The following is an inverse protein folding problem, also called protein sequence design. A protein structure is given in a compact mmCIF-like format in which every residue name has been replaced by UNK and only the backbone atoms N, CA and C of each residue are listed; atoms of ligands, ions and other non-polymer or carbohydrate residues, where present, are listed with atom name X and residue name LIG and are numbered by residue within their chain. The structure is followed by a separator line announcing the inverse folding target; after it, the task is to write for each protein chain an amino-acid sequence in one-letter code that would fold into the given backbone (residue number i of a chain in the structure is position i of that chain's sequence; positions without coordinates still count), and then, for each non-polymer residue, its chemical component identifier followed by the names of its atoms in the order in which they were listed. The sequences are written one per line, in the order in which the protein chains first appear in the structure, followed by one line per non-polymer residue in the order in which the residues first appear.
data_IF_023930422217
#
_entry.id   IF_023930422217
#
_cell.length_a   1.000
_cell.length_b   1.000
_cell.length_c   1.000
_cell.angle_alpha   90.00
_cell.angle_beta   90.00
_cell.angle_gamma   90.00
#
_symmetry.space_group_name_H-M   'P 1'
#
loop_
_entity.id
_entity.type
_entity.pdbx_description
1 polymer ?
#
# COMPACT_ATOMS: atom_id res chain seq x y z
N UNK A 1 -9.36 -58.75 21.37
CA UNK A 1 -10.72 -58.97 20.89
C UNK A 1 -11.94 -58.75 21.65
N UNK A 2 -12.88 -58.07 20.49
CA UNK A 2 -14.12 -58.10 20.03
C UNK A 2 -15.02 -58.33 21.06
N UNK A 3 -16.21 -57.38 21.15
CA UNK A 3 -17.64 -57.45 20.82
C UNK A 3 -18.49 -56.26 21.71
N UNK A 4 -19.27 -55.78 20.81
CA UNK A 4 -20.59 -55.13 20.84
C UNK A 4 -21.19 -55.06 21.83
N UNK A 5 -21.35 -53.55 21.44
CA UNK A 5 -23.24 -53.50 21.81
C UNK A 5 -23.21 -51.98 20.89
N UNK A 6 -24.29 -52.30 20.02
CA UNK A 6 -25.10 -50.69 19.29
C UNK A 6 -26.76 -51.19 19.65
N UNK A 7 -27.45 -50.05 19.65
CA UNK A 7 -28.50 -49.01 19.26
C UNK A 7 -29.39 -49.49 21.10
N UNK A 8 -29.90 -48.01 21.01
CA UNK A 8 -30.66 -47.24 21.28
C UNK A 8 -31.51 -46.20 20.30
N UNK A 9 -32.32 -46.42 19.63
CA UNK A 9 -33.00 -46.06 18.39
C UNK A 9 -34.09 -44.55 19.02
N UNK A 10 -33.62 -43.54 18.66
CA UNK A 10 -34.79 -42.26 18.86
C UNK A 10 -34.71 -41.34 17.81
N UNK A 11 -35.53 -41.94 16.98
CA UNK A 11 -35.80 -41.05 15.60
C UNK A 11 -36.27 -39.66 16.31
N UNK A 12 -35.94 -38.09 15.70
CA UNK A 12 -37.03 -36.99 15.95
C UNK A 12 -36.90 -36.39 14.45
N UNK A 13 -37.82 -36.47 13.68
CA UNK A 13 -38.23 -35.63 12.45
C UNK A 13 -38.19 -34.12 12.48
N UNK A 14 -37.89 -33.40 12.54
CA UNK A 14 -38.25 -31.92 11.98
C UNK A 14 -38.04 -31.61 10.87
N UNK A 15 -38.89 -31.19 10.08
CA UNK A 15 -38.79 -30.38 8.44
C UNK A 15 -38.39 -29.14 8.59
N UNK A 16 -37.23 -28.66 6.87
CA UNK A 16 -37.37 -27.37 6.39
C UNK A 16 -36.26 -26.86 6.93
N UNK A 17 -35.58 -26.23 6.48
CA UNK A 17 -34.76 -25.08 5.75
C UNK A 17 -33.44 -25.38 4.60
N UNK A 18 -33.59 -25.66 3.60
CA UNK A 18 -32.64 -25.49 2.46
C UNK A 18 -32.22 -24.10 2.38
N UNK A 19 -30.90 -23.54 3.38
CA UNK A 19 -30.54 -22.29 2.33
C UNK A 19 -28.66 -23.03 2.29
N UNK A 20 -28.96 -23.52 0.89
CA UNK A 20 -28.48 -22.05 -0.56
C UNK A 20 -27.39 -21.87 0.55
N UNK A 21 -26.07 -22.35 0.00
CA UNK A 21 -24.74 -21.99 0.21
C UNK A 21 -24.59 -20.76 -0.92
N UNK A 22 -24.37 -19.78 0.07
CA UNK A 22 -24.03 -18.12 -1.02
C UNK A 22 -22.53 -17.99 -0.20
N UNK A 23 -21.76 -18.83 -0.41
CA UNK A 23 -20.07 -17.88 -0.55
C UNK A 23 -20.53 -16.54 -1.25
N UNK A 24 -20.80 -15.62 -0.69
CA UNK A 24 -20.25 -14.22 -1.02
C UNK A 24 -18.77 -14.36 -0.48
N UNK A 25 -17.74 -14.65 -1.68
CA UNK A 25 -16.50 -14.03 -1.67
C UNK A 25 -16.72 -12.23 -2.09
N UNK A 26 -16.16 -11.42 -0.58
CA UNK A 26 -16.61 -10.08 -1.39
C UNK A 26 -15.17 -10.18 -2.54
N UNK A 27 -15.95 -10.01 -3.94
CA UNK A 27 -15.89 -8.79 -4.47
C UNK A 27 -15.20 -7.22 -4.03
N UNK A 28 -14.28 -7.39 -3.54
CA UNK A 28 -13.28 -6.01 -3.52
C UNK A 28 -13.34 -5.52 -4.81
N UNK A 29 -13.84 -4.33 -4.75
CA UNK A 29 -14.25 -3.50 -6.29
C UNK A 29 -12.77 -3.48 -6.41
N UNK A 30 -12.28 -3.95 -8.05
CA UNK A 30 -11.23 -3.75 -8.70
C UNK A 30 -11.15 -2.43 -9.75
N UNK A 31 -11.60 -1.04 -9.02
CA UNK A 31 -11.61 0.12 -8.90
C UNK A 31 -10.60 0.61 -7.72
N UNK A 32 -9.58 0.56 -8.78
CA UNK A 32 -8.31 1.21 -7.37
C UNK A 32 -8.78 2.51 -6.99
N UNK A 33 -9.54 2.37 -5.61
CA UNK A 33 -9.29 3.99 -4.91
C UNK A 33 -8.30 4.79 -5.59
N UNK A 34 -8.59 5.94 -6.10
CA UNK A 34 -7.30 6.85 -6.55
C UNK A 34 -6.60 7.11 -5.52
N UNK A 35 -5.15 6.69 -5.92
CA UNK A 35 -4.32 6.59 -4.54
C UNK A 35 -4.44 8.11 -3.85
N UNK A 36 -5.00 7.93 -2.81
CA UNK A 36 -4.97 9.15 -1.59
C UNK A 36 -3.89 10.40 -2.36
N UNK A 37 -4.26 11.37 -2.86
CA UNK A 37 -3.14 12.75 -2.94
C UNK A 37 -2.71 13.10 -1.72
N UNK A 38 -2.46 13.19 -0.83
CA UNK A 38 -1.94 13.98 0.35
C UNK A 38 -1.65 15.37 -0.37
N UNK A 39 -2.23 16.41 0.34
CA UNK A 39 -1.44 17.14 0.72
C UNK A 39 -0.15 18.09 1.30
N UNK A 40 0.56 18.21 1.31
CA UNK A 40 2.09 17.94 1.62
C UNK A 40 2.25 19.62 1.87
N UNK A 41 2.55 19.88 3.40
CA UNK A 41 2.56 21.32 3.95
C UNK A 41 4.46 21.68 3.47
N UNK A 42 4.21 22.68 2.99
CA UNK A 42 6.14 23.46 2.33
C UNK A 42 6.16 23.71 3.71
N UNK A 43 5.78 24.13 4.27
CA UNK A 43 6.65 24.38 6.14
C UNK A 43 7.25 23.45 6.35
N UNK A 44 6.91 22.16 6.36
CA UNK A 44 7.02 20.87 7.29
C UNK A 44 8.57 20.58 6.00
N UNK A 45 8.97 20.86 5.04
CA UNK A 45 9.95 20.09 4.42
C UNK A 45 10.96 21.23 4.05
N UNK A 46 12.18 20.54 4.51
CA UNK A 46 13.38 21.56 3.75
C UNK A 46 13.18 22.29 2.77
N UNK A 47 14.11 23.33 3.04
CA UNK A 47 13.93 24.33 1.75
C UNK A 47 14.63 24.03 0.26
N UNK A 48 15.33 23.04 0.13
CA UNK A 48 16.15 22.83 -0.71
C UNK A 48 15.30 21.24 -1.28
N UNK A 49 14.36 20.53 -0.32
CA UNK A 49 13.41 19.73 -1.09
C UNK A 49 12.01 20.55 -1.56
N UNK A 50 11.92 21.27 -1.40
CA UNK A 50 10.46 21.99 -1.61
C UNK A 50 9.95 21.64 -2.85
N UNK A 51 10.46 21.56 -4.02
CA UNK A 51 10.08 21.02 -5.05
C UNK A 51 10.25 20.04 -5.69
N UNK A 52 10.18 19.42 -4.76
CA UNK A 52 10.28 17.94 -4.97
C UNK A 52 8.49 17.63 -4.43
N UNK A 53 7.97 18.74 -3.74
CA UNK A 53 6.41 18.22 -3.33
C UNK A 53 5.85 17.70 -4.22
N UNK A 54 5.29 18.41 -5.29
CA UNK A 54 4.23 17.40 -6.44
C UNK A 54 4.71 15.94 -6.61
N UNK A 55 5.93 15.39 -7.23
CA UNK A 55 6.61 14.13 -6.78
C UNK A 55 6.36 13.37 -5.61
N UNK A 56 6.50 13.83 -4.30
CA UNK A 56 5.98 13.56 -3.00
C UNK A 56 4.49 13.05 -3.45
N UNK A 57 3.44 14.26 -3.50
CA UNK A 57 2.14 13.85 -3.36
C UNK A 57 1.99 13.00 -4.29
N UNK A 58 2.32 12.97 -5.53
CA UNK A 58 2.00 11.67 -6.45
C UNK A 58 2.73 10.40 -6.61
N UNK A 59 4.14 10.12 -5.75
CA UNK A 59 4.93 8.70 -5.56
C UNK A 59 5.39 8.60 -4.36
N UNK A 60 4.61 9.45 -3.20
CA UNK A 60 5.22 9.21 -1.93
C UNK A 60 4.13 8.00 -1.19
N UNK A 61 3.21 7.06 -2.15
CA UNK A 61 2.44 6.25 -1.55
C UNK A 61 3.06 5.16 -0.45
N UNK A 62 1.86 5.23 0.70
CA UNK A 62 2.66 4.18 1.42
C UNK A 62 2.45 2.58 1.58
N UNK A 63 1.14 2.72 0.80
CA UNK A 63 0.45 1.23 0.63
C UNK A 63 1.40 0.59 -0.89
N UNK A 64 1.77 -0.24 -0.44
CA UNK A 64 2.61 -1.15 -1.49
C UNK A 64 2.28 -1.79 -3.02
N UNK A 65 0.73 -2.28 -2.45
CA UNK A 65 0.11 -2.35 -3.71
C UNK A 65 -0.48 -1.48 -4.14
N UNK A 66 -0.91 -0.42 -4.04
CA UNK A 66 -1.40 0.89 -4.53
C UNK A 66 0.30 1.69 -5.35
N UNK A 67 1.10 1.68 -4.87
CA UNK A 67 2.49 2.39 -5.04
C UNK A 67 2.84 1.26 -6.49
N UNK A 68 2.78 -0.02 -6.28
CA UNK A 68 3.13 -1.15 -7.32
C UNK A 68 2.20 -0.63 -8.56
N UNK A 69 0.86 -0.63 -8.19
CA UNK A 69 -0.44 -0.38 -9.72
C UNK A 69 0.41 1.45 -10.61
N UNK A 70 0.35 2.15 -9.06
CA UNK A 70 1.16 3.45 -10.16
C UNK A 70 2.41 2.98 -11.33
N UNK A 71 3.16 2.18 -10.39
CA UNK A 71 4.72 2.14 -11.45
C UNK A 71 4.16 1.54 -12.57
N UNK A 72 2.90 0.30 -12.47
CA UNK A 72 3.08 -0.65 -13.45
C UNK A 72 2.16 0.58 -14.83
N UNK A 73 1.51 1.03 -14.04
CA UNK A 73 0.75 2.11 -15.15
C UNK A 73 1.27 3.18 -15.56
N UNK A 74 2.13 3.61 -15.40
CA UNK A 74 3.57 4.60 -15.59
C UNK A 74 3.99 4.79 -17.01
N UNK A 75 4.18 5.28 -17.06
CA UNK A 75 5.26 5.45 -18.58
C UNK A 75 6.62 5.07 -18.25
N UNK A 76 7.66 4.90 -18.98
CA UNK A 76 8.63 4.72 -18.97
C UNK A 76 9.48 6.27 -19.07
N UNK A 77 9.13 6.80 -19.38
CA UNK A 77 9.53 8.50 -19.41
C UNK A 77 9.18 9.29 -18.06
N UNK A 78 8.14 8.59 -17.55
CA UNK A 78 7.68 9.17 -16.13
C UNK A 78 8.38 8.26 -14.98
N UNK A 79 8.42 7.41 -15.12
CA UNK A 79 9.76 6.38 -14.12
C UNK A 79 11.06 7.59 -13.96
N UNK A 80 11.38 7.44 -15.50
CA UNK A 80 12.93 7.86 -15.46
C UNK A 80 12.52 9.71 -15.02
N UNK A 81 11.77 10.27 -15.35
CA UNK A 81 11.85 11.72 -15.56
C UNK A 81 11.60 11.73 -13.49
N UNK A 82 10.93 10.47 -13.02
CA UNK A 82 10.92 10.35 -11.29
C UNK A 82 12.77 10.40 -10.94
N UNK A 83 13.09 9.25 -11.14
CA UNK A 83 14.60 8.81 -10.94
C UNK A 83 15.39 10.32 -11.07
N UNK A 84 15.41 10.65 -12.48
CA UNK A 84 16.47 11.70 -12.35
C UNK A 84 15.92 13.05 -11.64
N UNK A 85 14.60 13.24 -11.55
CA UNK A 85 14.67 14.40 -10.41
C UNK A 85 14.96 14.65 -9.02
N UNK A 86 14.76 12.88 -8.53
CA UNK A 86 15.22 12.96 -7.20
C UNK A 86 17.04 12.30 -6.83
N UNK A 87 17.33 11.78 -7.93
CA UNK A 87 18.71 11.71 -7.95
C UNK A 87 19.48 12.69 -7.10
N UNK A 88 19.72 13.94 -7.62
CA UNK A 88 20.70 15.17 -6.80
C UNK A 88 20.11 15.30 -5.27
N UNK A 89 19.27 14.90 -5.34
CA UNK A 89 18.88 15.38 -3.75
C UNK A 89 18.73 14.27 -2.90
N UNK A 90 19.10 12.79 -3.29
CA UNK A 90 18.86 11.66 -2.27
C UNK A 90 19.77 11.76 -1.07
N UNK A 91 21.10 12.70 -0.83
CA UNK A 91 21.68 12.43 -0.07
C UNK A 91 20.90 13.56 1.19
N UNK A 92 20.48 14.53 0.81
CA UNK A 92 19.80 15.45 1.31
C UNK A 92 18.27 14.93 1.91
N UNK A 93 17.71 13.73 1.24
CA UNK A 93 16.44 13.61 1.81
C UNK A 93 16.84 12.32 2.56
N UNK A 94 17.75 11.55 2.42
CA UNK A 94 18.39 10.57 3.46
C UNK A 94 18.72 11.16 4.95
N UNK A 95 19.72 12.44 4.84
CA UNK A 95 19.98 12.96 6.06
C UNK A 95 18.81 13.62 6.74
N UNK A 96 17.79 14.30 5.83
CA UNK A 96 16.97 15.08 6.77
C UNK A 96 15.25 13.62 7.25
N UNK A 97 15.37 12.49 6.69
CA UNK A 97 14.92 11.26 6.98
C UNK A 97 15.41 10.90 8.25
N UNK A 98 17.12 10.73 8.38
CA UNK A 98 17.94 10.20 9.79
C UNK A 98 17.63 11.21 11.16
N UNK A 99 17.17 12.64 10.73
CA UNK A 99 17.15 13.68 11.35
C UNK A 99 15.77 13.12 12.94
N UNK A 100 14.83 12.37 12.21
CA UNK A 100 13.98 12.31 13.05
C UNK A 100 14.48 10.99 13.87
N UNK A 101 15.83 10.28 13.92
CA UNK A 101 15.94 9.19 14.46
C UNK A 101 15.17 8.01 15.20
N UNK A 102 14.61 8.03 16.46
CA UNK A 102 13.20 6.84 16.56
C UNK A 102 11.79 7.72 16.52
N UNK A 103 11.86 9.09 16.32
CA UNK A 103 11.00 9.46 16.81
C UNK A 103 9.61 9.19 15.38
N UNK A 104 8.48 9.55 15.69
CA UNK A 104 7.70 8.83 14.21
C UNK A 104 8.19 10.33 12.90
N UNK A 105 7.77 9.92 11.68
CA UNK A 105 8.33 10.72 10.48
C UNK A 105 6.99 11.60 10.65
N UNK A 106 6.96 12.53 10.32
CA UNK A 106 6.08 13.85 9.89
C UNK A 106 5.48 13.03 8.63
N UNK A 107 4.06 13.50 8.64
CA UNK A 107 3.57 13.28 6.82
C UNK A 107 4.35 13.80 5.17
N UNK A 108 5.05 14.55 5.80
CA UNK A 108 5.85 14.85 4.37
C UNK A 108 6.65 13.81 4.69
N UNK A 109 7.57 13.76 5.58
CA UNK A 109 9.44 13.34 5.66
C UNK A 109 8.74 11.27 5.04
N UNK A 110 7.33 10.97 5.65
CA UNK A 110 6.84 9.81 5.33
C UNK A 110 6.59 9.43 3.71
N UNK A 111 6.00 11.07 3.25
CA UNK A 111 5.39 10.90 1.75
C UNK A 111 7.18 10.92 0.88
N UNK A 112 8.02 11.62 1.30
CA UNK A 112 9.74 11.22 0.31
C UNK A 112 10.44 10.28 1.10
N UNK A 113 10.38 9.56 1.89
CA UNK A 113 10.34 7.95 2.18
C UNK A 113 9.96 6.91 1.32
N UNK A 114 8.25 7.34 1.08
CA UNK A 114 7.92 6.18 0.36
C UNK A 114 8.15 6.46 -1.37
N UNK A 115 8.18 7.66 -1.75
CA UNK A 115 8.61 8.21 -2.84
C UNK A 115 10.04 7.63 -2.75
N UNK A 116 10.67 7.73 -1.88
CA UNK A 116 12.78 6.69 -2.76
C UNK A 116 12.16 5.63 -2.52
N UNK A 117 11.10 4.90 -2.03
CA UNK A 117 10.77 3.12 -2.11
C UNK A 117 10.54 3.01 -3.80
N UNK A 118 9.46 4.07 -3.97
CA UNK A 118 9.10 4.24 -5.16
C UNK A 118 10.14 3.91 -6.35
N UNK A 119 11.36 4.69 -6.54
CA UNK A 119 12.27 4.55 -7.42
C UNK A 119 13.50 3.68 -7.20
N UNK A 120 13.06 2.73 -6.03
CA UNK A 120 13.92 1.36 -5.90
C UNK A 120 13.18 0.60 -6.36
N UNK A 121 11.92 0.40 -6.15
CA UNK A 121 10.69 -0.69 -6.99
C UNK A 121 10.55 -0.53 -8.45
N UNK A 122 10.88 0.37 -9.16
CA UNK A 122 10.71 0.37 -10.78
C UNK A 122 11.94 -0.24 -11.25
N UNK A 123 12.76 -1.18 -10.31
CA UNK A 123 14.14 -1.54 -10.89
C UNK A 123 13.45 -3.17 -11.12
N UNK A 124 12.41 -3.35 -10.73
CA UNK A 124 11.44 -4.71 -11.01
C UNK A 124 10.53 -4.64 -11.99
N UNK A 125 10.61 -3.29 -12.63
CA UNK A 125 9.43 -3.54 -13.97
C UNK A 125 10.13 -2.94 -14.93
#
# INVERSE_FOLDING_TARGET
MHRIAILSLALALSLMAGCAGDRSEAEGDARGEPASTQELQPANVPEGLRELIPLAEKWGIGDDVDRAALIERSSTEERQALTRSIAPHQDEITAWLDSFGTSPLSDEAAAFMYMQLAVEEMRYY
#
